data_IF_183232529432
#
_entry.id   IF_183232529432
#
_cell.length_a   1.000
_cell.length_b   1.000
_cell.length_c   1.000
_cell.angle_alpha   90.00
_cell.angle_beta   90.00
_cell.angle_gamma   90.00
#
_symmetry.space_group_name_H-M   'P 1'
#
loop_
_entity.id
_entity.type
_entity.pdbx_description
1 polymer ?
#
# COMPACT_ATOMS: atom_id res chain seq x y z
N UNK A 1 -21.68 25.92 1.46
CA UNK A 1 -20.99 24.57 0.77
C UNK A 1 -21.40 25.21 -0.44
N UNK A 2 -19.51 24.98 -1.33
CA UNK A 2 -19.35 25.23 -2.61
C UNK A 2 -19.88 23.95 -3.80
N UNK A 3 -21.30 24.28 -4.28
CA UNK A 3 -22.02 23.41 -5.21
C UNK A 3 -21.03 23.21 -6.94
N UNK A 4 -21.52 22.54 -7.47
CA UNK A 4 -21.34 22.30 -8.90
C UNK A 4 -20.46 23.63 -9.18
N UNK A 5 -21.49 24.29 -9.59
CA UNK A 5 -21.36 25.66 -9.97
C UNK A 5 -20.37 26.16 -10.06
N UNK A 6 -20.15 26.12 -8.63
CA UNK A 6 -18.63 27.02 -7.67
C UNK A 6 -17.07 26.47 -8.03
N UNK A 7 -17.21 25.22 -8.46
CA UNK A 7 -16.13 24.56 -8.71
C UNK A 7 -16.05 24.87 -10.35
N UNK A 8 -16.87 25.04 -11.45
CA UNK A 8 -16.63 25.45 -12.78
C UNK A 8 -16.26 27.09 -12.19
N UNK A 9 -16.75 27.77 -12.05
CA UNK A 9 -16.51 29.35 -11.63
C UNK A 9 -14.86 29.27 -10.98
N UNK A 10 -14.47 28.52 -10.15
CA UNK A 10 -13.23 28.49 -9.31
C UNK A 10 -12.27 28.47 -10.70
N UNK A 11 -12.40 27.15 -11.54
CA UNK A 11 -11.66 26.77 -12.68
C UNK A 11 -11.64 27.97 -14.16
N UNK A 12 -13.08 28.54 -14.49
CA UNK A 12 -13.04 29.63 -14.91
C UNK A 12 -12.44 30.68 -14.73
N UNK A 13 -12.38 31.28 -13.73
CA UNK A 13 -11.30 32.50 -12.86
C UNK A 13 -9.89 31.68 -12.68
N UNK A 14 -9.61 30.84 -13.11
CA UNK A 14 -8.16 30.82 -13.39
C UNK A 14 -7.55 30.82 -14.44
N UNK A 15 -8.30 30.67 -15.10
CA UNK A 15 -8.09 30.91 -16.89
C UNK A 15 -8.65 32.39 -17.53
N UNK A 16 -9.38 33.00 -16.38
CA UNK A 16 -9.93 34.40 -16.85
C UNK A 16 -10.95 34.34 -17.99
N UNK A 17 -11.72 33.13 -17.76
CA UNK A 17 -13.12 32.86 -18.42
C UNK A 17 -14.30 33.59 -17.89
N UNK A 18 -15.36 33.61 -18.53
CA UNK A 18 -16.94 34.46 -17.78
C UNK A 18 -17.14 33.20 -17.22
N UNK A 19 -17.93 33.54 -16.14
CA UNK A 19 -18.30 32.54 -15.08
C UNK A 19 -19.72 32.45 -15.50
N UNK A 20 -20.28 31.21 -14.68
CA UNK A 20 -21.37 30.64 -15.16
C UNK A 20 -22.71 30.72 -14.19
N UNK A 21 -23.63 30.97 -14.17
CA UNK A 21 -24.48 31.13 -13.44
C UNK A 21 -25.37 30.05 -12.86
N UNK A 22 -25.00 28.60 -14.15
CA UNK A 22 -26.23 26.75 -13.77
C UNK A 22 -24.87 26.45 -14.11
N UNK A 23 -25.04 25.22 -13.91
CA UNK A 23 -23.58 23.87 -14.73
C UNK A 23 -24.44 23.54 -15.91
N UNK A 24 -25.77 23.77 -16.09
CA UNK A 24 -26.62 23.58 -16.98
C UNK A 24 -27.05 24.29 -18.11
N UNK A 25 -26.27 25.35 -18.17
CA UNK A 25 -26.90 26.70 -18.72
C UNK A 25 -26.13 26.54 -20.23
N UNK A 26 -26.82 27.04 -21.57
CA UNK A 26 -26.30 27.12 -22.89
C UNK A 26 -25.44 27.83 -23.13
N UNK A 27 -24.31 28.30 -22.20
CA UNK A 27 -23.29 28.71 -22.94
C UNK A 27 -21.89 27.56 -23.20
N UNK A 28 -21.00 28.26 -23.91
CA UNK A 28 -19.73 27.32 -23.71
C UNK A 28 -18.80 26.76 -23.03
N UNK A 29 -18.86 27.82 -22.17
CA UNK A 29 -18.03 27.48 -20.76
C UNK A 29 -18.73 26.30 -20.39
N UNK A 30 -20.12 26.46 -19.89
CA UNK A 30 -20.52 25.86 -19.37
C UNK A 30 -20.49 23.98 -19.84
N UNK A 31 -20.69 23.98 -20.87
CA UNK A 31 -20.59 23.07 -22.09
C UNK A 31 -19.43 22.24 -21.79
N UNK A 32 -18.33 22.78 -22.50
CA UNK A 32 -16.37 22.50 -22.27
C UNK A 32 -16.45 22.08 -20.94
N UNK A 33 -16.72 22.67 -19.60
CA UNK A 33 -16.70 21.91 -18.22
C UNK A 33 -17.16 20.77 -17.73
N UNK A 34 -19.13 20.40 -18.31
CA UNK A 34 -19.53 19.49 -18.38
C UNK A 34 -18.87 18.18 -19.16
N UNK A 35 -18.56 18.62 -20.38
CA UNK A 35 -18.14 17.38 -21.53
C UNK A 35 -16.84 16.72 -20.97
N UNK A 36 -15.62 17.29 -19.73
CA UNK A 36 -14.72 16.49 -18.86
C UNK A 36 -15.01 16.31 -17.67
N UNK A 37 -16.10 17.26 -16.92
CA UNK A 37 -15.79 16.81 -15.43
C UNK A 37 -16.20 15.45 -14.99
N UNK A 38 -17.03 14.44 -15.48
CA UNK A 38 -17.11 13.25 -14.98
C UNK A 38 -15.80 12.26 -15.01
N UNK A 39 -15.16 12.72 -16.36
CA UNK A 39 -13.91 12.01 -16.74
C UNK A 39 -13.05 12.46 -15.22
N UNK A 40 -13.00 13.58 -15.37
CA UNK A 40 -11.67 14.25 -14.40
C UNK A 40 -11.91 14.05 -13.17
N UNK A 41 -13.41 13.93 -12.19
CA UNK A 41 -13.49 13.69 -10.90
C UNK A 41 -13.47 11.86 -10.88
N UNK A 42 -13.46 11.31 -11.74
CA UNK A 42 -13.26 9.83 -11.32
C UNK A 42 -11.66 9.49 -11.46
N UNK A 43 -10.89 10.31 -12.30
CA UNK A 43 -9.72 9.73 -12.53
C UNK A 43 -8.98 10.53 -11.43
N UNK A 44 -9.31 11.56 -10.68
CA UNK A 44 -8.80 12.13 -9.19
C UNK A 44 -9.28 11.32 -8.32
N UNK A 45 -10.44 11.09 -8.10
CA UNK A 45 -10.79 9.99 -7.08
C UNK A 45 -10.22 8.59 -7.30
N UNK A 46 -9.70 8.40 -8.54
CA UNK A 46 -9.07 6.99 -8.75
C UNK A 46 -7.78 6.85 -8.16
N UNK A 47 -6.81 7.94 -8.79
CA UNK A 47 -5.85 8.41 -8.20
C UNK A 47 -5.21 8.42 -6.53
N UNK A 48 -5.86 8.73 -5.75
CA UNK A 48 -5.60 8.75 -4.53
C UNK A 48 -7.39 8.38 -3.46
N UNK A 49 -6.61 7.46 -2.48
CA UNK A 49 -7.44 7.00 -1.44
C UNK A 49 -8.63 8.09 -0.36
N UNK A 50 -9.00 9.41 -1.20
CA UNK A 50 -9.29 10.35 -0.36
C UNK A 50 -10.45 10.32 0.85
N UNK A 51 -10.00 10.82 2.12
CA UNK A 51 -11.41 10.32 3.15
C UNK A 51 -12.34 10.73 3.04
N UNK A 52 -12.11 12.02 2.74
CA UNK A 52 -14.25 12.46 2.16
C UNK A 52 -14.66 11.96 0.90
N UNK A 53 -13.97 10.96 0.02
CA UNK A 53 -14.37 9.82 -1.15
C UNK A 53 -14.96 8.70 -0.41
N UNK A 54 -14.21 8.22 0.68
CA UNK A 54 -14.12 7.03 1.25
C UNK A 54 -15.28 6.24 2.06
N UNK A 55 -15.86 5.53 1.46
CA UNK A 55 -17.08 4.66 2.24
C UNK A 55 -17.00 3.36 2.15
N UNK A 56 -18.04 2.67 3.50
CA UNK A 56 -18.05 1.39 4.22
C UNK A 56 -19.34 1.02 3.53
N UNK A 57 -19.48 -0.50 2.82
CA UNK A 57 -20.30 -0.94 2.75
C UNK A 57 -20.51 -2.68 3.48
N UNK A 58 -21.57 -3.42 3.41
CA UNK A 58 -21.39 -4.66 3.48
C UNK A 58 -22.95 -4.88 2.17
N UNK A 59 -21.96 -5.58 1.43
CA UNK A 59 -22.55 -6.63 -0.08
C UNK A 59 -22.58 -7.93 0.20
N UNK A 60 -23.77 -8.37 -0.49
CA UNK A 60 -24.31 -10.08 -0.21
C UNK A 60 -23.99 -10.72 -1.70
N UNK A 61 -23.94 -11.35 -1.32
CA UNK A 61 -22.97 -12.24 -2.68
C UNK A 61 -24.84 -12.19 -4.10
N UNK A 62 -24.09 -11.94 -4.90
CA UNK A 62 -24.35 -11.72 -6.24
C UNK A 62 -25.24 -12.98 -6.70
N UNK A 63 -26.88 -12.88 -6.86
CA UNK A 63 -27.77 -14.10 -7.03
C UNK A 63 -26.92 -14.60 -8.52
N UNK A 64 -26.59 -14.03 -8.84
CA UNK A 64 -25.88 -14.54 -10.62
C UNK A 64 -24.94 -15.53 -10.45
N UNK A 65 -24.67 -16.48 -9.33
CA UNK A 65 -23.65 -17.53 -8.88
C UNK A 65 -22.29 -17.05 -9.33
N UNK A 66 -21.29 -17.76 -8.85
CA UNK A 66 -20.07 -17.96 -8.37
C UNK A 66 -19.61 -17.90 -9.82
N UNK A 67 -18.45 -17.15 -9.84
CA UNK A 67 -17.21 -17.94 -11.29
C UNK A 67 -17.00 -18.84 -11.47
N UNK A 68 -16.84 -18.60 -12.94
CA UNK A 68 -16.61 -20.58 -13.34
C UNK A 68 -15.42 -21.12 -12.61
N UNK A 69 -14.76 -20.49 -12.08
CA UNK A 69 -13.38 -20.63 -11.33
C UNK A 69 -12.71 -19.90 -10.42
N UNK A 70 -11.46 -20.59 -9.14
CA UNK A 70 -10.78 -19.78 -8.44
C UNK A 70 -11.66 -19.17 -7.09
N UNK A 71 -12.70 -18.47 -7.50
CA UNK A 71 -13.12 -17.93 -5.83
C UNK A 71 -14.67 -18.37 -5.88
N UNK A 72 -14.73 -18.49 -4.55
CA UNK A 72 -16.11 -19.12 -3.93
C UNK A 72 -17.26 -17.66 -4.39
N UNK A 73 -17.37 -17.16 -4.14
CA UNK A 73 -18.21 -16.08 -4.26
C UNK A 73 -17.52 -14.96 -5.10
N UNK A 74 -19.14 -14.14 -5.75
CA UNK A 74 -19.11 -12.50 -6.44
C UNK A 74 -19.85 -11.70 -5.84
N UNK A 75 -19.80 -10.38 -6.03
CA UNK A 75 -20.52 -9.36 -5.29
C UNK A 75 -20.49 -8.69 -6.08
N UNK A 76 -22.13 -7.62 -6.57
CA UNK A 76 -22.15 -6.55 -7.18
C UNK A 76 -21.30 -5.64 -6.83
N UNK A 77 -20.41 -4.85 -7.35
CA UNK A 77 -19.77 -3.13 -6.84
C UNK A 77 -21.25 -2.34 -6.93
N UNK A 78 -21.00 -1.38 -5.56
CA UNK A 78 -22.26 -0.32 -5.97
C UNK A 78 -22.09 0.54 -6.90
N UNK A 79 -23.22 1.21 -7.64
CA UNK A 79 -23.01 1.88 -8.82
C UNK A 79 -21.94 3.14 -8.80
N UNK A 80 -22.20 3.31 -7.07
CA UNK A 80 -20.91 4.76 -6.83
C UNK A 80 -19.24 4.38 -7.01
N UNK A 81 -19.64 3.32 -6.78
CA UNK A 81 -17.79 2.69 -6.41
C UNK A 81 -16.97 2.87 -7.59
N UNK A 82 -15.77 4.13 -7.58
CA UNK A 82 -14.73 3.99 -8.03
C UNK A 82 -13.49 3.19 -8.00
N UNK A 83 -13.44 2.50 -6.79
CA UNK A 83 -12.17 2.21 -6.66
C UNK A 83 -12.05 0.96 -5.40
N UNK A 84 -12.14 -0.37 -5.15
CA UNK A 84 -11.87 -0.97 -4.11
C UNK A 84 -10.59 -0.52 -3.35
N UNK A 85 -10.52 -0.43 -1.95
CA UNK A 85 -9.21 0.24 -1.41
C UNK A 85 -8.94 -1.19 -0.63
N UNK A 86 -10.00 -2.34 0.32
CA UNK A 86 -9.95 -3.38 0.55
C UNK A 86 -11.37 -3.76 1.34
N UNK A 87 -10.98 -4.85 2.42
CA UNK A 87 -12.04 -5.24 2.99
C UNK A 87 -11.93 -5.19 4.48
N UNK A 88 -12.99 -5.68 5.36
CA UNK A 88 -12.70 -5.23 6.75
C UNK A 88 -11.79 -6.19 7.29
N UNK A 89 -11.96 -7.37 7.10
CA UNK A 89 -10.41 -8.62 7.22
C UNK A 89 -9.73 -7.68 6.08
N UNK A 90 -8.56 -7.44 6.45
CA UNK A 90 -7.34 -7.62 5.33
C UNK A 90 -6.54 -8.75 5.65
N UNK A 91 -6.66 -9.52 6.27
CA UNK A 91 -6.43 -10.92 5.42
C UNK A 91 -6.76 -12.02 4.25
N UNK A 92 -8.15 -10.99 4.06
CA UNK A 92 -8.91 -11.96 3.26
C UNK A 92 -8.76 -11.64 1.76
N UNK A 93 -8.31 -12.51 0.80
CA UNK A 93 -7.75 -11.54 -0.57
C UNK A 93 -8.54 -11.73 -1.21
N UNK A 94 -8.92 -10.77 -2.16
CA UNK A 94 -10.18 -10.02 -3.57
C UNK A 94 -9.31 -9.95 -4.28
N UNK A 95 -10.47 -10.47 -5.05
CA UNK A 95 -10.23 -9.62 -6.74
C UNK A 95 -11.01 -8.82 -7.10
N UNK A 96 -10.79 -7.84 -7.93
CA UNK A 96 -11.78 -6.59 -8.78
C UNK A 96 -11.85 -7.41 -10.00
N UNK A 97 -13.35 -7.96 -10.66
CA UNK A 97 -13.25 -7.96 -12.12
C UNK A 97 -14.34 -7.13 -12.80
N UNK A 98 -13.98 -6.23 -14.01
CA UNK A 98 -15.12 -5.60 -14.46
C UNK A 98 -15.34 -4.99 -13.11
N UNK A 99 -17.03 -5.00 -13.41
CA UNK A 99 -18.13 -4.31 -12.03
C UNK A 99 -18.30 -5.32 -11.00
N UNK A 100 -17.66 -6.51 -10.59
CA UNK A 100 -17.43 -7.37 -9.57
C UNK A 100 -16.33 -7.78 -8.38
N UNK A 101 -16.75 -8.12 -7.49
CA UNK A 101 -15.47 -8.47 -6.38
C UNK A 101 -15.81 -9.98 -6.39
N UNK A 102 -14.71 -10.16 -6.47
CA UNK A 102 -14.60 -11.75 -6.13
C UNK A 102 -13.50 -12.14 -4.81
N UNK A 103 -14.61 -12.74 -3.94
CA UNK A 103 -13.73 -13.06 -2.52
C UNK A 103 -14.15 -14.82 -2.25
N UNK A 104 -13.41 -15.59 -1.18
CA UNK A 104 -13.97 -16.24 -0.66
C UNK A 104 -15.13 -16.42 1.07
N UNK A 105 -15.33 -15.45 1.25
CA UNK A 105 -15.66 -15.12 2.40
C UNK A 105 -17.21 -14.45 1.88
N UNK A 106 -18.44 -14.51 2.61
CA UNK A 106 -19.56 -13.99 2.72
C UNK A 106 -20.36 -13.64 4.14
N UNK A 107 -20.72 -12.30 4.68
CA UNK A 107 -20.86 -11.24 3.70
C UNK A 107 -19.82 -10.61 3.48
N UNK A 108 -19.12 -9.65 2.29
CA UNK A 108 -18.18 -8.85 2.14
C UNK A 108 -18.25 -7.34 2.50
N UNK A 109 -17.48 -7.45 3.50
CA UNK A 109 -17.76 -6.18 3.98
C UNK A 109 -16.27 -4.82 3.53
N UNK A 110 -16.80 -4.15 2.17
CA UNK A 110 -15.90 -3.92 1.88
C UNK A 110 -15.74 -2.31 2.04
N UNK A 111 -14.16 -1.44 2.00
CA UNK A 111 -13.39 -0.33 1.73
C UNK A 111 -13.65 0.30 0.97
N UNK A 112 -14.31 1.43 -0.07
CA UNK A 112 -14.32 1.56 -1.37
C UNK A 112 -13.78 3.36 -1.69
N UNK A 113 -13.46 3.33 -2.42
CA UNK A 113 -13.67 5.09 -2.77
C UNK A 113 -15.02 5.09 -3.60
N UNK A 114 -15.70 6.29 -3.24
CA UNK A 114 -17.08 6.46 -3.88
C UNK A 114 -17.11 7.79 -4.59
N UNK A 115 -17.92 7.64 -5.92
CA UNK A 115 -18.20 8.84 -6.55
C UNK A 115 -19.12 9.82 -5.39
N UNK A 116 -18.47 11.07 -5.46
CA UNK A 116 -18.80 12.06 -4.52
C UNK A 116 -19.16 13.37 -5.28
N UNK A 117 -20.19 14.41 -4.73
CA UNK A 117 -20.21 15.72 -5.44
C UNK A 117 -19.70 16.61 -4.87
N UNK A 118 -19.29 17.56 -5.49
CA UNK A 118 -18.41 18.77 -5.06
C UNK A 118 -18.61 19.17 -3.41
N UNK A 119 -19.94 19.19 -3.14
CA UNK A 119 -20.00 19.46 -2.14
C UNK A 119 -19.71 18.45 -0.59
N UNK A 120 -19.53 17.67 -1.05
CA UNK A 120 -18.96 16.38 0.16
C UNK A 120 -17.56 16.37 0.01
N UNK A 121 -16.62 17.31 -1.20
CA UNK A 121 -15.26 17.21 -1.10
C UNK A 121 -14.80 17.79 -0.17
N UNK A 122 -13.36 17.64 0.46
CA UNK A 122 -12.50 18.38 1.34
C UNK A 122 -12.03 19.70 0.63
N UNK A 123 -11.63 20.68 1.06
CA UNK A 123 -11.49 22.29 0.65
C UNK A 123 -10.19 22.03 -0.44
N UNK A 124 -9.13 21.28 0.05
CA UNK A 124 -7.64 20.94 -0.79
C UNK A 124 -8.62 20.13 -1.91
N UNK A 125 -9.20 19.37 -1.87
CA UNK A 125 -9.54 17.95 -3.24
C UNK A 125 -10.35 18.81 -3.61
N UNK A 126 -11.82 19.93 -3.47
CA UNK A 126 -12.18 20.75 -4.33
C UNK A 126 -11.26 21.68 -4.85
N UNK A 127 -10.42 22.41 -4.61
CA UNK A 127 -9.39 23.16 -5.33
C UNK A 127 -8.45 22.60 -6.17
N UNK A 128 -8.17 21.35 -5.78
CA UNK A 128 -7.34 20.27 -6.71
C UNK A 128 -7.97 20.07 -7.80
N UNK A 129 -9.31 19.90 -8.07
CA UNK A 129 -10.30 19.49 -8.95
C UNK A 129 -10.27 20.62 -9.81
N UNK A 130 -10.39 22.00 -9.44
CA UNK A 130 -10.94 23.02 -9.88
C UNK A 130 -9.58 23.51 -11.13
N UNK A 131 -8.66 23.42 -10.47
CA UNK A 131 -6.84 22.94 -11.05
C UNK A 131 -7.13 22.22 -12.04
N UNK A 132 -7.43 21.20 -11.98
CA UNK A 132 -7.35 20.22 -13.15
C UNK A 132 -8.24 20.18 -13.83
N UNK A 133 -9.15 21.10 -13.99
CA UNK A 133 -10.35 21.09 -15.12
C UNK A 133 -10.19 22.41 -16.06
N UNK A 134 -9.66 23.40 -14.95
CA UNK A 134 -8.94 24.62 -15.75
C UNK A 134 -8.26 24.06 -16.65
N UNK A 135 -6.96 23.15 -16.46
CA UNK A 135 -5.87 22.84 -17.06
C UNK A 135 -6.52 22.18 -18.15
N UNK A 136 -7.97 21.79 -18.14
CA UNK A 136 -8.31 20.75 -19.40
C UNK A 136 -8.76 21.16 -20.19
N UNK A 137 -9.56 22.51 -20.11
CA UNK A 137 -10.45 23.48 -20.27
C UNK A 137 -9.70 24.76 -20.87
N UNK A 138 -8.52 24.49 -20.42
CA UNK A 138 -7.63 26.23 -20.75
C UNK A 138 -7.20 26.87 -22.15
N UNK A 139 -6.64 25.80 -23.31
CA UNK A 139 -6.77 25.65 -24.23
C UNK A 139 -7.53 26.00 -24.77
N UNK A 140 -8.91 24.80 -24.74
CA UNK A 140 -10.32 25.05 -25.71
C UNK A 140 -10.92 27.11 -25.82
N UNK A 141 -10.25 27.53 -24.78
CA UNK A 141 -10.86 28.98 -24.17
C UNK A 141 -9.75 29.85 -24.74
N UNK A 142 -8.95 29.64 -23.91
CA UNK A 142 -8.05 30.78 -24.58
C UNK A 142 -7.12 30.70 -25.40
N UNK A 143 -6.90 29.40 -25.98
CA UNK A 143 -5.76 28.79 -27.16
C UNK A 143 -4.34 29.26 -27.03
N UNK A 144 -4.00 29.20 -25.39
CA UNK A 144 -2.66 29.06 -25.09
C UNK A 144 -2.06 27.99 -24.47
N UNK A 145 -1.17 27.10 -25.14
CA UNK A 145 -0.23 25.99 -24.52
C UNK A 145 0.41 26.46 -23.71
N UNK A 146 0.89 27.61 -23.33
CA UNK A 146 1.58 27.74 -22.09
C UNK A 146 0.62 27.96 -20.83
N UNK A 147 -0.35 28.58 -21.06
CA UNK A 147 -0.90 28.55 -19.88
C UNK A 147 -1.52 26.97 -19.79
N UNK A 148 -1.62 26.55 -20.78
CA UNK A 148 -2.92 24.62 -20.12
C UNK A 148 -1.07 24.28 -19.46
N UNK A 149 0.04 24.13 -20.01
CA UNK A 149 0.90 23.40 -19.23
C UNK A 149 0.93 24.27 -18.30
N UNK A 150 1.08 25.69 -17.40
CA UNK A 150 1.24 26.26 -16.37
C UNK A 150 0.10 25.44 -15.43
N UNK A 151 -0.90 25.63 -15.52
CA UNK A 151 -2.34 25.17 -14.87
C UNK A 151 -1.80 23.77 -14.70
N UNK A 152 -1.29 23.14 -15.41
CA UNK A 152 -1.07 21.27 -15.15
C UNK A 152 -0.27 21.53 -14.17
N UNK A 153 0.95 21.98 -14.16
CA UNK A 153 2.03 22.19 -13.21
C UNK A 153 1.60 22.60 -11.83
N UNK A 154 0.81 23.36 -11.82
CA UNK A 154 0.21 24.13 -10.67
C UNK A 154 -1.02 22.83 -9.69
N UNK A 155 -1.66 22.39 -10.68
CA UNK A 155 -2.63 21.12 -10.44
C UNK A 155 -1.53 20.05 -9.55
N UNK A 156 -0.50 19.74 -10.26
CA UNK A 156 0.22 18.36 -9.80
C UNK A 156 1.02 19.11 -8.54
N UNK A 157 1.09 19.93 -8.22
CA UNK A 157 1.74 20.64 -7.10
C UNK A 157 0.89 20.70 -5.93
N UNK A 158 -0.62 20.92 -6.07
CA UNK A 158 -1.64 21.13 -5.03
C UNK A 158 -2.53 19.86 -4.62
N UNK A 159 -2.19 19.33 -5.96
CA UNK A 159 -2.53 17.45 -5.77
C UNK A 159 -1.66 16.62 -4.57
N UNK A 160 -0.35 17.03 -4.51
CA UNK A 160 0.65 16.64 -3.55
C UNK A 160 0.72 17.39 -2.07
N UNK A 161 0.20 17.98 -2.01
CA UNK A 161 -0.33 19.08 -1.12
C UNK A 161 -1.41 18.57 -0.12
N UNK A 162 -2.57 18.38 -1.25
CA UNK A 162 -3.84 18.07 -0.42
C UNK A 162 -3.67 16.30 -0.48
N UNK A 163 -2.95 15.58 -0.81
CA UNK A 163 -2.66 14.09 -0.32
C UNK A 163 -1.77 14.19 0.73
N UNK A 164 -0.48 15.32 1.35
CA UNK A 164 -0.16 14.95 2.10
C UNK A 164 -1.15 15.57 3.50
N UNK A 165 -2.52 16.31 3.13
CA UNK A 165 -3.11 16.86 4.07
C UNK A 165 -3.85 15.99 4.50
N UNK A 166 -4.74 14.93 3.50
CA UNK A 166 -5.07 14.09 3.59
C UNK A 166 -4.70 12.43 4.53
N UNK A 167 -3.58 12.25 4.19
CA UNK A 167 -2.46 11.59 4.89
C UNK A 167 -2.53 11.48 6.20
N UNK A 168 -2.40 13.05 6.86
CA UNK A 168 -2.39 13.28 7.82
C UNK A 168 -3.43 13.00 8.91
N UNK A 169 -4.60 13.35 8.51
CA UNK A 169 -5.54 12.90 9.65
C UNK A 169 -5.99 11.68 9.43
N UNK A 170 -5.75 10.45 8.62
CA UNK A 170 -5.22 8.80 9.08
C UNK A 170 -4.25 8.96 10.13
N UNK A 171 -3.22 9.52 9.98
CA UNK A 171 -1.84 8.71 10.82
C UNK A 171 -2.19 8.94 12.46
N UNK A 172 -2.79 9.94 12.83
CA UNK A 172 -3.37 10.62 14.27
C UNK A 172 -4.52 9.14 14.75
N UNK A 173 -4.99 8.13 14.17
CA UNK A 173 -5.85 6.88 14.54
C UNK A 173 -4.40 5.71 14.69
N UNK A 174 -3.72 5.82 13.92
CA UNK A 174 -2.84 4.84 13.77
C UNK A 174 -1.70 5.14 14.90
N UNK A 175 -1.34 6.16 15.14
CA UNK A 175 -0.03 6.41 15.80
C UNK A 175 -0.85 6.27 17.35
N UNK A 176 -2.35 6.76 17.70
CA UNK A 176 -2.85 6.44 18.91
C UNK A 176 -2.87 4.73 19.06
N UNK A 177 -3.82 3.99 18.20
CA UNK A 177 -3.65 3.14 18.47
C UNK A 177 -2.20 1.66 18.65
N UNK A 178 -1.09 2.39 18.24
CA UNK A 178 -0.28 1.20 18.29
C UNK A 178 0.76 2.26 19.54
N UNK A 179 0.50 3.46 20.03
CA UNK A 179 0.91 3.79 21.39
C UNK A 179 0.06 3.13 22.44
N UNK A 180 -1.29 3.17 22.33
CA UNK A 180 -2.29 2.61 23.17
C UNK A 180 -1.72 0.91 23.18
N UNK A 181 -1.84 0.75 22.34
CA UNK A 181 -1.55 -1.40 22.22
C UNK A 181 0.31 -1.53 22.89
N UNK A 182 1.12 -0.75 22.37
CA UNK A 182 2.48 -0.86 23.03
C UNK A 182 2.45 -0.19 24.22
N UNK A 183 1.66 0.75 24.87
CA UNK A 183 1.38 1.41 26.37
C UNK A 183 0.42 0.13 27.11
N UNK A 184 -0.50 -0.32 26.37
CA UNK A 184 -1.18 -1.33 27.54
C UNK A 184 -0.11 -2.94 27.48
N UNK A 185 0.42 -2.82 26.54
CA UNK A 185 1.72 -4.36 26.51
C UNK A 185 2.74 -4.24 27.41
N UNK A 186 3.23 -2.93 27.51
CA UNK A 186 4.80 -2.58 28.73
C UNK A 186 3.95 -1.92 30.28
N UNK A 187 2.96 -1.70 29.90
CA UNK A 187 2.08 -1.13 31.36
C UNK A 187 1.75 -2.65 32.56
N UNK A 188 1.43 -3.89 31.22
CA UNK A 188 1.69 -5.06 31.94
C UNK A 188 2.39 -5.91 32.80
N UNK A 189 4.20 -5.23 32.81
CA UNK A 189 5.51 -5.96 32.78
C UNK A 189 5.84 -5.44 33.86
N UNK A 190 5.62 -5.58 34.91
CA UNK A 190 6.55 -5.73 36.01
C UNK A 190 7.43 -7.17 36.49
N UNK A 191 7.71 -7.01 35.51
CA UNK A 191 8.38 -8.47 35.56
C UNK A 191 10.06 -8.82 34.78
N UNK A 192 11.02 -9.08 36.08
CA UNK A 192 11.90 -9.10 35.34
C UNK A 192 13.12 -10.16 35.05
N UNK A 193 11.95 -10.39 34.11
CA UNK A 193 12.45 -11.78 33.01
C UNK A 193 13.01 -11.45 31.67
N UNK A 194 13.99 -11.11 31.55
CA UNK A 194 14.67 -10.82 30.03
C UNK A 194 14.06 -11.55 29.18
N UNK A 195 13.58 -12.78 28.85
CA UNK A 195 12.81 -13.13 27.99
C UNK A 195 11.90 -12.96 27.57
N UNK A 196 11.19 -12.56 28.47
CA UNK A 196 10.11 -11.99 28.04
C UNK A 196 9.75 -10.75 27.31
N UNK A 197 11.14 -9.89 27.79
CA UNK A 197 11.27 -8.61 27.22
C UNK A 197 12.03 -8.61 26.22
N UNK A 198 12.68 -9.67 25.32
CA UNK A 198 13.17 -10.01 24.60
C UNK A 198 11.94 -10.00 23.47
N UNK A 199 10.81 -11.09 23.93
CA UNK A 199 9.46 -11.13 22.94
C UNK A 199 8.85 -10.31 22.64
N UNK A 200 8.60 -9.49 23.49
CA UNK A 200 7.48 -8.13 23.49
C UNK A 200 8.30 -7.43 22.64
N UNK A 201 10.02 -7.36 22.24
CA UNK A 201 10.56 -6.46 21.90
C UNK A 201 9.96 -7.03 20.47
N UNK A 202 10.34 -7.77 19.97
CA UNK A 202 10.18 -8.62 18.77
C UNK A 202 8.69 -8.13 17.81
N UNK A 203 7.56 -8.53 18.79
CA UNK A 203 6.34 -8.21 18.57
C UNK A 203 5.97 -6.95 18.39
N UNK A 204 6.75 -5.40 19.35
CA UNK A 204 6.91 -4.50 19.13
C UNK A 204 7.67 -4.06 17.39
N UNK A 205 8.68 -4.38 17.13
CA UNK A 205 9.15 -4.26 15.99
C UNK A 205 8.51 -4.60 14.65
N UNK A 206 7.92 -6.33 15.01
CA UNK A 206 6.52 -6.49 13.71
C UNK A 206 5.65 -5.58 13.72
N UNK A 207 5.18 -5.25 14.90
CA UNK A 207 3.95 -4.31 14.58
C UNK A 207 5.00 -3.04 13.96
N UNK A 208 5.29 -1.98 14.01
CA UNK A 208 6.03 -1.36 13.53
C UNK A 208 6.28 -1.48 12.00
N UNK A 209 6.66 -2.55 11.64
CA UNK A 209 7.03 -2.76 10.45
C UNK A 209 5.30 -3.06 9.67
N UNK A 210 4.50 -3.61 10.55
CA UNK A 210 3.61 -3.79 9.76
C UNK A 210 2.85 -2.06 9.27
N UNK A 211 3.08 -1.30 10.45
CA UNK A 211 2.37 0.00 10.42
C UNK A 211 2.97 1.12 9.45
N UNK A 212 4.17 0.68 9.14
CA UNK A 212 5.18 1.21 8.20
C UNK A 212 4.61 0.91 6.81
N UNK A 213 4.25 -0.63 6.41
CA UNK A 213 3.70 -1.04 5.64
C UNK A 213 2.35 -0.14 4.98
N UNK A 214 1.76 -0.24 6.10
CA UNK A 214 0.26 0.74 5.90
C UNK A 214 0.39 1.85 5.53
N UNK A 215 1.68 2.60 6.28
CA UNK A 215 2.16 3.99 5.58
C UNK A 215 2.22 4.16 4.67
N UNK A 216 2.85 3.07 3.97
CA UNK A 216 3.42 2.73 2.50
C UNK A 216 2.42 2.59 1.76
N UNK A 217 1.90 2.27 1.83
CA UNK A 217 0.97 1.83 1.16
C UNK A 217 -0.73 3.03 1.03
N UNK A 218 -0.96 3.65 1.98
CA UNK A 218 -1.40 4.72 2.20
C UNK A 218 -0.87 5.87 1.10
N UNK A 219 0.17 6.05 0.88
CA UNK A 219 1.07 6.69 0.08
C UNK A 219 1.95 6.57 -0.87
N UNK A 220 1.93 6.89 -2.12
CA UNK A 220 2.93 6.59 -3.56
C UNK A 220 3.92 7.24 -3.23
N UNK A 221 5.06 7.01 -2.17
CA UNK A 221 5.94 7.59 -2.09
C UNK A 221 7.38 7.51 -3.23
N UNK A 222 7.83 7.82 -4.29
CA UNK A 222 8.96 7.65 -5.21
C UNK A 222 10.19 7.21 -4.48
N UNK A 223 10.77 7.72 -3.14
CA UNK A 223 11.46 6.98 -2.71
C UNK A 223 11.67 5.72 -1.88
N UNK A 224 10.41 5.38 -1.48
CA UNK A 224 9.74 4.23 -0.66
C UNK A 224 9.53 3.12 -1.65
N UNK A 225 9.35 3.08 -3.00
CA UNK A 225 9.44 2.39 -3.53
C UNK A 225 10.85 1.17 -3.94
N UNK A 226 10.98 0.42 -3.04
CA UNK A 226 11.86 -0.79 -2.84
C UNK A 226 12.01 -1.14 -4.58
N UNK A 227 12.80 -0.52 -5.16
CA UNK A 227 13.53 -1.33 -6.72
C UNK A 227 14.10 -2.65 -5.73
N UNK A 228 13.21 -3.81 -5.25
CA UNK A 228 14.02 -4.70 -5.05
C UNK A 228 14.87 -5.02 -5.75
N UNK A 229 16.58 -4.46 -6.27
CA UNK A 229 17.56 -5.39 -6.76
C UNK A 229 17.34 -6.97 -5.86
N UNK A 230 16.96 -7.64 -6.41
CA UNK A 230 17.15 -9.41 -5.90
C UNK A 230 18.96 -8.97 -6.27
N UNK A 231 20.00 -9.18 -5.74
CA UNK A 231 21.24 -9.17 -6.08
C UNK A 231 21.58 -10.05 -5.20
N UNK A 232 20.94 -11.32 -5.49
CA UNK A 232 21.43 -12.71 -5.00
C UNK A 232 23.02 -12.74 -4.84
N UNK A 233 23.58 -12.15 -3.73
CA UNK A 233 24.90 -12.32 -3.55
C UNK A 233 25.48 -13.79 -3.52
N UNK A 234 25.68 -14.38 -4.75
CA UNK A 234 26.50 -15.88 -4.34
C UNK A 234 27.80 -15.59 -3.50
N UNK A 235 28.09 -15.87 -2.55
CA UNK A 235 29.04 -15.64 -1.83
C UNK A 235 29.78 -17.21 -0.96
N UNK A 236 30.52 -17.27 -1.63
CA UNK A 236 31.92 -18.56 -0.87
C UNK A 236 31.42 -19.76 -0.80
N UNK A 237 32.53 -21.11 -1.26
CA UNK A 237 32.80 -22.26 -1.70
C UNK A 237 33.38 -23.25 -0.73
N UNK A 238 33.86 -22.37 0.39
CA UNK A 238 35.23 -23.31 1.22
C UNK A 238 34.53 -23.82 2.57
N UNK A 239 33.69 -24.59 2.24
CA UNK A 239 33.36 -25.29 4.17
C UNK A 239 34.42 -26.11 4.18
N UNK A 240 34.66 -25.82 5.69
CA UNK A 240 35.63 -26.10 7.02
C UNK A 240 35.18 -27.51 7.43
N UNK A 241 35.75 -28.89 7.46
CA UNK A 241 34.91 -30.03 8.11
C UNK A 241 35.42 -29.78 9.27
N UNK A 242 34.25 -30.30 9.84
CA UNK A 242 34.45 -30.41 11.29
C UNK A 242 34.34 -32.17 11.60
N UNK A 243 35.45 -32.89 11.44
CA UNK A 243 35.38 -34.26 11.99
C UNK A 243 33.99 -35.00 12.12
N UNK A 244 33.69 -35.22 10.69
CA UNK A 244 32.31 -36.50 10.56
C UNK A 244 31.76 -36.11 9.40
N UNK A 245 30.46 -36.07 9.63
CA UNK A 245 29.67 -35.77 8.51
C UNK A 245 28.75 -34.60 8.77
N UNK A 246 29.62 -33.47 9.46
CA UNK A 246 29.23 -31.93 9.91
C UNK A 246 30.18 -31.31 9.13
N UNK A 247 29.40 -29.92 8.17
CA UNK A 247 30.53 -29.06 7.59
C UNK A 247 29.76 -27.82 7.99
N UNK A 248 31.17 -26.71 8.07
CA UNK A 248 30.82 -25.42 8.93
C UNK A 248 31.45 -24.47 7.72
N UNK A 249 30.61 -23.12 7.12
CA UNK A 249 31.04 -21.92 6.84
C UNK A 249 30.76 -20.43 7.28
N UNK A 250 31.58 -19.66 7.45
CA UNK A 250 31.22 -18.30 8.07
C UNK A 250 31.14 -17.61 6.91
N UNK A 251 29.69 -16.98 7.23
CA UNK A 251 29.49 -15.78 6.17
C UNK A 251 30.37 -14.60 6.04
N UNK A 252 30.30 -13.93 5.55
CA UNK A 252 31.21 -12.68 5.07
C UNK A 252 30.33 -11.65 5.85
N UNK A 253 29.08 -11.45 5.47
CA UNK A 253 28.07 -10.66 5.65
C UNK A 253 26.45 -10.72 6.42
N UNK A 254 26.19 -9.73 7.63
CA UNK A 254 24.95 -10.24 8.39
C UNK A 254 23.69 -10.37 7.54
N UNK A 255 23.06 -11.67 6.97
CA UNK A 255 22.11 -12.04 6.56
C UNK A 255 20.86 -12.11 7.56
N UNK A 256 19.62 -10.72 6.22
CA UNK A 256 18.49 -11.51 7.11
C UNK A 256 17.41 -12.54 6.74
N UNK A 257 18.13 -13.75 5.57
CA UNK A 257 17.70 -14.96 5.87
C UNK A 257 19.00 -15.61 5.02
N UNK A 258 18.90 -16.76 5.55
CA UNK A 258 19.64 -17.85 4.59
C UNK A 258 18.89 -19.36 4.32
N UNK A 259 19.24 -19.65 3.00
CA UNK A 259 18.59 -20.84 2.92
C UNK A 259 19.59 -21.46 1.86
N UNK A 260 19.43 -22.55 2.23
CA UNK A 260 20.39 -23.59 1.94
C UNK A 260 19.97 -25.14 1.06
N UNK A 261 20.06 -25.76 0.23
CA UNK A 261 19.71 -26.77 -0.67
C UNK A 261 18.34 -26.42 -0.89
N UNK A 262 17.23 -24.80 -0.88
CA UNK A 262 15.81 -24.84 -1.29
C UNK A 262 15.16 -24.81 -0.12
N UNK A 263 15.91 -25.54 0.94
CA UNK A 263 15.12 -25.01 2.74
C UNK A 263 15.33 -23.31 3.24
N UNK A 264 14.64 -22.92 3.81
CA UNK A 264 14.99 -21.78 4.50
C UNK A 264 15.49 -22.37 6.09
N UNK A 265 16.34 -21.83 6.84
CA UNK A 265 16.73 -22.08 7.84
C UNK A 265 15.75 -21.16 9.23
N UNK A 266 15.93 -22.26 9.98
CA UNK A 266 15.23 -21.23 11.49
C UNK A 266 16.67 -21.02 12.65
N UNK A 267 16.42 -20.24 12.87
CA UNK A 267 17.51 -19.42 14.13
C UNK A 267 17.47 -20.69 15.01
N UNK A 268 18.43 -21.11 15.51
CA UNK A 268 18.46 -21.95 16.37
C UNK A 268 19.87 -21.79 17.42
N UNK A 269 19.87 -21.35 18.69
CA UNK A 269 21.13 -20.95 19.64
C UNK A 269 22.43 -21.49 19.77
N UNK A 270 22.27 -23.00 18.80
CA UNK A 270 23.59 -23.73 19.74
C UNK A 270 23.90 -24.67 18.44
N UNK A 271 25.10 -25.01 17.98
CA UNK A 271 25.55 -25.57 16.22
C UNK A 271 25.86 -27.08 17.29
N UNK A 272 25.28 -27.77 18.38
CA UNK A 272 24.91 -29.38 18.91
C UNK A 272 23.64 -29.78 18.40
N UNK A 273 22.78 -29.08 17.64
CA UNK A 273 21.73 -29.69 16.90
C UNK A 273 21.52 -29.99 15.87
N UNK A 274 22.44 -30.05 15.07
CA UNK A 274 22.33 -30.92 13.81
C UNK A 274 22.91 -32.18 13.97
N UNK A 275 21.68 -33.55 13.66
CA UNK A 275 22.21 -34.66 13.81
C UNK A 275 21.71 -35.65 13.24
N UNK A 276 20.68 -35.33 12.24
CA UNK A 276 20.39 -36.27 11.25
C UNK A 276 20.76 -35.32 9.14
N UNK A 277 20.73 -35.79 8.77
CA UNK A 277 20.29 -35.95 7.71
C UNK A 277 19.14 -34.48 6.44
N UNK A 278 19.56 -33.67 5.70
CA UNK A 278 19.11 -32.38 5.49
C UNK A 278 18.79 -31.75 6.72
N UNK A 279 19.62 -31.77 7.96
CA UNK A 279 19.33 -30.67 8.56
C UNK A 279 20.72 -29.59 8.88
N UNK A 280 20.16 -28.38 8.75
CA UNK A 280 21.53 -27.07 8.81
C UNK A 280 20.90 -26.53 9.48
N UNK A 281 21.68 -25.37 9.99
CA UNK A 281 21.57 -24.48 10.91
C UNK A 281 22.12 -22.91 11.26
N UNK A 282 21.77 -21.81 11.73
CA UNK A 282 22.41 -20.42 10.98
C UNK A 282 22.50 -19.93 12.17
N UNK A 283 23.79 -19.82 12.65
CA UNK A 283 24.14 -18.77 14.01
C UNK A 283 24.10 -17.37 13.58
N UNK A 284 23.24 -16.33 13.92
CA UNK A 284 23.55 -14.86 13.66
C UNK A 284 24.28 -14.41 14.23
N UNK A 285 24.77 -14.73 15.74
CA UNK A 285 25.73 -14.10 16.53
C UNK A 285 27.31 -14.10 16.01
N UNK A 286 27.46 -15.62 15.37
CA UNK A 286 29.10 -15.34 15.01
C UNK A 286 28.71 -15.68 13.38
N UNK A 287 27.77 -15.85 12.52
CA UNK A 287 27.16 -16.07 11.42
C UNK A 287 27.91 -17.37 10.62
N UNK A 288 27.93 -18.26 11.68
CA UNK A 288 28.12 -19.68 11.34
C UNK A 288 27.52 -20.27 10.66
N UNK A 289 27.12 -20.94 9.89
CA UNK A 289 26.04 -22.03 8.95
C UNK A 289 26.66 -23.20 9.22
N UNK A 290 26.04 -24.48 9.54
CA UNK A 290 26.41 -25.59 9.85
C UNK A 290 25.11 -26.85 9.18
N UNK A 291 25.87 -28.03 8.61
CA UNK A 291 25.25 -28.41 8.00
C UNK A 291 26.11 -30.03 7.74
N UNK A 292 24.43 -30.63 8.04
CA UNK A 292 24.64 -32.28 7.76
C UNK A 292 25.15 -32.63 6.61
N UNK A 293 26.34 -33.37 6.06
CA UNK A 293 26.57 -34.53 5.29
C UNK A 293 27.20 -35.03 5.24
N UNK A 294 27.08 -36.29 4.24
CA UNK A 294 28.10 -37.09 4.35
C UNK A 294 29.30 -37.30 2.97
N UNK A 295 29.58 -36.25 2.43
CA UNK A 295 30.59 -35.77 1.96
C UNK A 295 30.34 -34.19 1.57
N UNK A 296 31.20 -33.55 0.80
CA UNK A 296 31.39 -32.16 0.34
C UNK A 296 29.88 -31.84 0.28
N UNK A 297 29.22 -30.80 0.81
CA UNK A 297 28.15 -30.51 0.70
C UNK A 297 27.79 -30.01 -0.63
N UNK A 298 28.79 -28.81 -1.43
CA UNK A 298 28.36 -28.82 -2.68
C UNK A 298 27.53 -27.78 -3.08
N UNK A 299 26.34 -27.21 -2.09
CA UNK A 299 25.42 -26.41 -2.92
C UNK A 299 25.89 -25.14 -2.56
N UNK A 300 24.92 -24.01 -2.96
CA UNK A 300 25.10 -22.45 -3.22
C UNK A 300 24.11 -22.49 -2.28
N UNK A 301 24.93 -21.52 -1.14
CA UNK A 301 24.51 -21.10 0.13
C UNK A 301 23.43 -19.43 -0.50
N UNK A 302 22.79 -19.63 -0.85
CA UNK A 302 21.46 -18.45 -1.40
C UNK A 302 21.58 -17.51 0.45
N UNK A 303 21.69 -16.43 0.35
CA UNK A 303 22.02 -15.31 1.46
C UNK A 303 20.69 -13.77 0.66
N UNK A 304 20.25 -13.47 1.56
CA UNK A 304 19.50 -12.18 1.36
C UNK A 304 20.44 -11.17 2.51
N UNK A 305 21.14 -10.46 1.65
CA UNK A 305 21.58 -9.13 1.95
C UNK A 305 20.75 -8.16 2.78
N UNK A 306 20.80 -7.40 3.87
CA UNK A 306 20.24 -6.96 5.10
C UNK A 306 20.30 -5.76 4.20
#
# INVERSE_FOLDING_TARGET
>A
MAGLTDLFNAALVFITAEKVTTPDEESEEARRCLAVWEQLRDEVLRAYAWHSATRRKSVTADAGGAPDFGWTYRFTLPADCIRVIGLSDPAVAFSVEGRFLLSDTTPAEIIYTARIDPELMDALLFDTLAKRLAAEIAFSVTNSTTLTAKMFDIYQKVMAVAQAADGRESMAALVNTVIDAALALLMNQTTTDDTLVAKAQRIAAQALINARGLVLADHDWSFATARAALTYGELFTTWADQTGNIWTVTLTYTANRVSFAGTDGTEVDEAADVTAANEWHFEASTKKLTVYSVGDPGATVRVDEA
#
